data_IF_344946921063
#
_entry.id   IF_344946921063
#
_cell.length_a   1.000
_cell.length_b   1.000
_cell.length_c   1.000
_cell.angle_alpha   90.00
_cell.angle_beta   90.00
_cell.angle_gamma   90.00
#
_symmetry.space_group_name_H-M   'P 1'
#
loop_
_entity.id
_entity.type
_entity.pdbx_description
1 polymer ?
#
# COMPACT_ATOMS: atom_id res chain seq x y z
N UNK A 1 2.57 1.70 -30.12
CA UNK A 1 3.75 1.00 -30.90
C UNK A 1 4.97 1.62 -30.96
N UNK A 2 6.11 0.71 -31.20
CA UNK A 2 6.82 1.13 -31.07
C UNK A 2 7.86 1.80 -32.32
N UNK A 3 8.52 2.72 -31.85
CA UNK A 3 9.52 3.73 -33.22
C UNK A 3 11.01 3.42 -33.03
N UNK A 4 11.45 3.18 -34.13
CA UNK A 4 12.76 2.87 -34.10
C UNK A 4 13.82 5.04 -33.91
N UNK A 5 14.18 4.67 -32.70
CA UNK A 5 15.33 5.42 -32.38
C UNK A 5 15.97 6.35 -33.27
N UNK A 6 16.73 5.63 -34.05
CA UNK A 6 17.69 6.46 -34.87
C UNK A 6 16.36 6.98 -36.11
N UNK A 7 15.69 6.32 -36.92
CA UNK A 7 15.14 6.72 -38.36
C UNK A 7 13.24 7.41 -37.79
N UNK A 8 12.76 7.07 -36.65
CA UNK A 8 11.45 7.54 -36.21
C UNK A 8 10.03 6.92 -36.65
N UNK A 9 11.03 5.52 -38.08
CA UNK A 9 9.62 4.67 -38.05
C UNK A 9 9.21 3.50 -37.18
N UNK A 10 7.78 3.73 -37.76
CA UNK A 10 7.13 2.76 -37.45
C UNK A 10 8.11 1.09 -36.92
N UNK A 11 8.09 0.36 -36.20
CA UNK A 11 8.59 -0.97 -36.27
C UNK A 11 7.71 -1.91 -36.56
N UNK A 12 7.85 -2.33 -37.72
CA UNK A 12 6.50 -3.45 -38.19
C UNK A 12 7.49 -4.91 -37.53
N UNK A 13 8.49 -5.20 -37.79
CA UNK A 13 9.25 -6.42 -37.33
C UNK A 13 10.43 -6.32 -36.96
N UNK A 14 11.00 -6.76 -35.60
CA UNK A 14 12.32 -7.06 -35.09
C UNK A 14 13.16 -8.03 -35.51
N UNK A 15 13.98 -8.31 -35.91
CA UNK A 15 14.47 -9.76 -36.00
C UNK A 15 15.66 -9.63 -35.65
N UNK A 16 16.18 -10.97 -35.06
CA UNK A 16 17.46 -10.87 -34.47
C UNK A 16 18.63 -11.43 -35.30
N UNK A 17 19.97 -10.96 -35.06
CA UNK A 17 21.02 -10.85 -36.02
C UNK A 17 21.20 -12.24 -37.18
N UNK A 18 20.72 -13.58 -36.65
CA UNK A 18 20.14 -14.50 -37.71
C UNK A 18 19.28 -14.66 -38.28
N UNK A 19 18.46 -13.48 -38.22
CA UNK A 19 17.78 -13.16 -39.74
C UNK A 19 16.46 -13.87 -39.05
N UNK A 20 15.94 -14.36 -37.47
CA UNK A 20 15.07 -15.08 -37.22
C UNK A 20 13.86 -13.59 -36.48
N UNK A 21 12.65 -14.23 -36.52
CA UNK A 21 11.67 -12.90 -35.80
C UNK A 21 12.00 -13.04 -34.26
N UNK A 22 11.82 -11.74 -33.79
CA UNK A 22 11.61 -11.95 -32.15
C UNK A 22 10.07 -11.67 -31.86
N UNK A 23 9.89 -13.04 -31.72
CA UNK A 23 8.76 -13.09 -31.08
C UNK A 23 8.33 -12.29 -29.93
N UNK A 24 7.88 -11.37 -29.97
CA UNK A 24 7.51 -10.88 -28.79
C UNK A 24 6.51 -11.72 -27.76
N UNK A 25 6.78 -12.54 -26.52
CA UNK A 25 6.08 -12.71 -26.25
C UNK A 25 4.68 -12.17 -25.57
N UNK A 26 3.01 -12.62 -26.17
CA UNK A 26 2.19 -11.86 -25.46
C UNK A 26 2.34 -11.66 -24.62
N UNK A 27 1.76 -10.23 -23.58
CA UNK A 27 2.13 -9.88 -22.67
C UNK A 27 0.70 -11.19 -21.85
N UNK A 28 0.83 -12.29 -20.97
CA UNK A 28 0.34 -12.67 -20.18
C UNK A 28 -0.99 -12.09 -19.62
N UNK A 29 -1.86 -12.67 -19.75
CA UNK A 29 -3.34 -12.19 -19.44
C UNK A 29 -2.96 -11.57 -17.86
N UNK A 30 -3.37 -9.78 -17.64
CA UNK A 30 -3.14 -9.98 -16.04
C UNK A 30 -4.44 -10.37 -14.98
N UNK A 31 -4.29 -10.50 -13.92
CA UNK A 31 -4.71 -11.02 -12.66
C UNK A 31 -6.09 -10.67 -13.16
N UNK A 32 -7.40 -11.30 -12.83
CA UNK A 32 -8.87 -10.78 -13.39
C UNK A 32 -9.30 -9.65 -12.37
N UNK A 33 -9.88 -8.53 -12.58
CA UNK A 33 -9.75 -7.34 -12.25
C UNK A 33 -10.86 -7.69 -10.84
N UNK A 34 -12.07 -8.47 -10.81
CA UNK A 34 -12.37 -8.66 -9.70
C UNK A 34 -11.11 -9.72 -7.95
N UNK A 35 -10.19 -10.02 -8.81
CA UNK A 35 -9.65 -10.65 -7.99
C UNK A 35 -8.45 -9.09 -7.27
N UNK A 36 -8.03 -8.35 -8.57
CA UNK A 36 -7.18 -7.03 -7.91
C UNK A 36 -7.84 -6.32 -6.66
N UNK A 37 -9.55 -6.37 -7.26
CA UNK A 37 -10.42 -5.34 -6.08
C UNK A 37 -10.39 -6.08 -5.04
N UNK A 38 -10.51 -7.25 -4.88
CA UNK A 38 -10.49 -7.83 -3.35
C UNK A 38 -9.36 -7.67 -2.95
N UNK A 39 -8.14 -8.34 -3.52
CA UNK A 39 -7.21 -7.93 -2.89
C UNK A 39 -6.79 -6.31 -2.31
N UNK A 40 -6.99 -5.40 -3.17
CA UNK A 40 -6.97 -4.04 -2.78
C UNK A 40 -7.82 -3.64 -1.09
N UNK A 41 -9.54 -4.16 -1.55
CA UNK A 41 -10.27 -4.12 0.09
C UNK A 41 -9.34 -4.64 0.80
N UNK A 42 -8.92 -5.73 1.14
CA UNK A 42 -8.37 -6.54 2.31
C UNK A 42 -7.15 -5.74 3.10
N UNK A 43 -6.36 -5.11 1.82
CA UNK A 43 -5.47 -4.35 1.88
C UNK A 43 -6.08 -3.18 2.62
N UNK A 44 -6.37 -2.37 1.61
CA UNK A 44 -7.48 -1.19 3.25
C UNK A 44 -7.81 -0.95 4.38
N UNK A 45 -8.69 -2.62 4.51
CA UNK A 45 -8.91 -2.87 5.84
C UNK A 45 -7.56 -3.35 6.61
N UNK A 46 -6.40 -3.89 6.33
CA UNK A 46 -5.71 -4.01 7.05
C UNK A 46 -4.88 -2.86 7.33
N UNK A 47 -4.76 -1.75 6.62
CA UNK A 47 -4.08 -0.71 6.75
C UNK A 47 -4.73 0.53 7.72
N UNK A 48 -5.82 0.03 7.42
CA UNK A 48 -7.19 1.13 8.13
C UNK A 48 -7.06 0.34 10.22
N UNK A 49 -6.64 -0.34 10.57
CA UNK A 49 -6.67 -1.38 11.45
C UNK A 49 -5.48 -0.71 12.48
N UNK A 50 -4.51 -0.31 11.36
CA UNK A 50 -2.97 -0.25 12.16
C UNK A 50 -3.03 1.52 12.20
N UNK A 51 -4.07 2.44 11.75
CA UNK A 51 -3.87 3.85 11.48
C UNK A 51 -4.04 4.23 12.39
N UNK A 52 -3.85 5.27 12.89
CA UNK A 52 -4.00 6.29 14.09
C UNK A 52 -5.20 6.39 13.65
N UNK A 53 -6.10 6.37 14.48
CA UNK A 53 -8.00 6.85 14.25
C UNK A 53 -7.94 8.28 14.78
N UNK A 54 -6.82 9.31 15.05
CA UNK A 54 -7.30 10.63 15.38
C UNK A 54 -6.59 11.57 14.10
N UNK A 55 -5.03 11.37 13.41
CA UNK A 55 -5.00 11.98 12.53
C UNK A 55 -5.25 11.11 11.21
N UNK A 56 -5.96 9.78 11.05
CA UNK A 56 -5.84 9.16 9.63
C UNK A 56 -5.13 8.91 8.94
N UNK A 57 -3.47 9.15 9.31
CA UNK A 57 -2.40 9.11 8.56
C UNK A 57 -1.26 8.44 9.02
N UNK A 58 -0.64 8.92 10.54
CA UNK A 58 0.12 7.55 10.95
C UNK A 58 -0.21 6.15 11.61
N UNK A 59 1.12 5.86 11.86
CA UNK A 59 0.37 4.36 12.14
C UNK A 59 0.56 4.54 14.18
N UNK A 60 -0.38 3.66 14.38
CA UNK A 60 -0.66 3.01 15.54
C UNK A 60 0.74 2.92 16.34
N UNK A 61 1.59 3.68 17.25
CA UNK A 61 2.60 3.25 18.03
C UNK A 61 2.44 3.17 19.67
N UNK A 62 1.24 3.84 20.17
CA UNK A 62 1.27 4.01 21.59
C UNK A 62 0.06 2.97 21.72
N UNK A 63 0.24 2.04 22.52
CA UNK A 63 -1.04 1.38 23.03
C UNK A 63 -1.64 1.96 24.86
N UNK A 64 -2.55 2.25 25.22
CA UNK A 64 -2.92 2.58 26.14
C UNK A 64 -3.62 1.79 27.25
N UNK A 65 -3.85 1.35 28.22
CA UNK A 65 -3.69 0.12 29.03
C UNK A 65 -5.35 -0.29 29.16
N UNK A 66 -5.88 0.52 28.40
CA UNK A 66 -7.14 -0.42 27.85
C UNK A 66 -7.48 -0.62 26.67
N UNK A 67 -6.39 -1.16 25.95
CA UNK A 67 -6.39 -1.64 24.65
C UNK A 67 -6.19 -0.75 24.05
N UNK A 68 -6.78 0.26 23.76
CA UNK A 68 -6.64 1.02 22.15
C UNK A 68 -5.58 2.19 22.03
N UNK A 69 -5.45 2.56 21.20
CA UNK A 69 -4.18 3.19 20.29
C UNK A 69 -4.18 4.17 19.54
N UNK A 70 -3.17 4.78 19.28
CA UNK A 70 -2.60 5.97 18.44
C UNK A 70 -1.02 6.20 18.24
N UNK A 71 -1.19 6.90 17.64
CA UNK A 71 0.26 7.26 17.19
C UNK A 71 1.21 7.90 17.90
N UNK A 72 1.89 7.96 18.23
CA UNK A 72 2.95 8.69 19.14
C UNK A 72 2.81 10.37 18.99
N UNK A 73 2.72 11.34 18.22
CA UNK A 73 2.63 12.47 18.46
C UNK A 73 1.01 12.71 18.89
N UNK A 74 0.09 12.29 18.36
CA UNK A 74 -1.21 12.13 18.85
C UNK A 74 -1.55 11.50 20.05
N UNK A 75 -1.00 10.32 20.44
CA UNK A 75 -0.77 9.66 21.77
C UNK A 75 -0.28 10.52 23.06
N UNK A 76 0.67 11.01 22.78
CA UNK A 76 1.42 11.90 23.92
C UNK A 76 0.54 12.85 24.64
N UNK A 77 -0.13 13.92 23.89
CA UNK A 77 -0.88 14.74 24.79
C UNK A 77 -2.31 14.06 25.25
N UNK A 78 -2.66 12.97 25.21
CA UNK A 78 -4.16 12.98 25.41
C UNK A 78 -3.55 12.44 26.89
N UNK A 79 -5.11 12.63 27.74
CA UNK A 79 -5.26 12.68 29.45
C UNK A 79 -6.35 11.18 29.53
N UNK A 80 -7.33 11.01 28.35
CA UNK A 80 -8.33 10.13 28.33
C UNK A 80 -7.83 9.31 26.96
N UNK A 81 -8.75 8.04 26.97
CA UNK A 81 -8.43 7.08 25.63
C UNK A 81 -9.50 8.06 24.28
N UNK A 82 -9.03 8.10 23.40
CA UNK A 82 -10.30 9.08 22.54
C UNK A 82 -11.64 7.63 22.18
N UNK A 83 -11.24 6.83 22.69
CA UNK A 83 -12.38 5.25 22.19
C UNK A 83 -13.21 5.03 22.86
N UNK A 84 -12.61 4.78 24.23
CA UNK A 84 -13.89 4.40 25.38
C UNK A 84 -13.49 5.07 26.80
N UNK A 85 -13.03 6.41 26.52
CA UNK A 85 -13.15 7.53 27.66
C UNK A 85 -12.13 7.15 28.55
N UNK A 86 -11.67 6.02 29.50
CA UNK A 86 -10.93 6.22 30.26
C UNK A 86 -9.36 6.87 30.26
N UNK A 87 -9.12 7.46 31.76
CA UNK A 87 -8.21 8.29 31.68
C UNK A 87 -7.12 7.29 31.56
N UNK A 88 -5.98 7.75 31.11
CA UNK A 88 -4.56 7.50 30.62
C UNK A 88 -3.55 7.25 31.55
N UNK A 89 -3.29 6.10 32.28
CA UNK A 89 -1.82 6.25 33.06
C UNK A 89 -0.87 5.40 32.56
N UNK A 90 -1.26 4.40 31.34
CA UNK A 90 0.11 4.08 31.15
C UNK A 90 0.18 4.07 29.53
N UNK A 91 1.31 4.07 28.69
CA UNK A 91 1.60 4.03 27.38
C UNK A 91 2.82 3.24 27.03
N UNK A 92 1.99 2.34 26.32
CA UNK A 92 3.30 0.99 25.91
C UNK A 92 3.25 1.67 24.63
N UNK A 93 4.27 1.27 24.14
CA UNK A 93 4.95 1.56 22.66
C UNK A 93 4.89 -0.02 22.19
N UNK A 94 4.22 0.14 20.99
CA UNK A 94 4.46 -0.96 20.22
C UNK A 94 5.06 -0.67 18.47
N UNK A 95 5.43 -2.01 18.18
CA UNK A 95 6.17 -2.30 16.77
C UNK A 95 4.95 -2.84 16.01
N UNK A 96 4.38 -2.44 14.76
CA UNK A 96 3.33 -2.81 13.49
C UNK A 96 4.54 -2.43 12.51
#
# INVERSE_FOLDING_TARGET
MKKCIRCQVVIIKKLRPDGTEVVSAAPAPGPPRQLVEELQSRYRQMEERITCPICIDSHIRLVFQCGHGACAPCGAALSACPICRQPIRDRIQIFV
#
